data_IF_540384582097
#
_entry.id   IF_540384582097
#
_cell.length_a   1.000
_cell.length_b   1.000
_cell.length_c   1.000
_cell.angle_alpha   90.00
_cell.angle_beta   90.00
_cell.angle_gamma   90.00
#
_symmetry.space_group_name_H-M   'P 1'
#
loop_
_entity.id
_entity.type
_entity.pdbx_description
1 polymer ?
#
# COMPACT_ATOMS: atom_id res chain seq x y z
N UNK A 1 -11.68 6.41 19.73
CA UNK A 1 -9.75 5.82 19.71
C UNK A 1 -9.28 5.57 18.63
N UNK A 2 -9.98 5.14 17.93
CA UNK A 2 -8.70 4.68 16.37
C UNK A 2 -8.46 5.76 15.91
N UNK A 3 -9.60 7.17 15.39
CA UNK A 3 -9.45 8.37 14.96
C UNK A 3 -7.86 8.75 15.39
N UNK A 4 -7.89 8.76 16.57
CA UNK A 4 -6.57 9.87 17.06
C UNK A 4 -5.63 8.89 17.27
N UNK A 5 -5.50 7.20 16.71
CA UNK A 5 -4.17 6.37 16.47
C UNK A 5 -4.15 6.69 14.75
N UNK A 6 -5.32 6.73 14.31
CA UNK A 6 -5.22 6.84 12.92
C UNK A 6 -4.40 7.95 12.08
N UNK A 7 -4.42 8.93 13.12
CA UNK A 7 -4.35 10.34 12.74
C UNK A 7 -2.93 10.49 12.96
N UNK A 8 -2.50 9.85 14.20
CA UNK A 8 -0.92 9.69 14.34
C UNK A 8 0.00 8.66 13.54
N UNK A 9 -0.83 8.00 12.80
CA UNK A 9 -0.01 7.14 11.98
C UNK A 9 0.05 7.95 10.40
N UNK A 10 -0.69 8.58 10.26
CA UNK A 10 -0.94 9.60 9.32
C UNK A 10 -0.06 10.48 9.52
N UNK A 11 -0.01 11.39 10.27
CA UNK A 11 1.23 11.77 10.96
C UNK A 11 2.75 11.19 10.76
N UNK A 12 3.01 10.16 11.43
CA UNK A 12 4.21 9.71 11.43
C UNK A 12 4.21 9.45 9.78
N UNK A 13 3.79 9.51 9.16
CA UNK A 13 4.16 8.08 8.19
C UNK A 13 4.57 9.70 6.86
N UNK A 14 3.86 10.66 7.17
CA UNK A 14 4.05 12.46 6.15
C UNK A 14 5.75 12.25 6.57
N UNK A 15 5.97 12.46 8.08
CA UNK A 15 7.60 13.02 8.58
C UNK A 15 8.45 11.77 8.51
N UNK A 16 7.92 10.56 7.81
CA UNK A 16 9.14 9.58 7.34
C UNK A 16 9.13 9.52 5.50
N UNK A 17 8.64 10.33 5.08
CA UNK A 17 8.17 10.37 3.49
C UNK A 17 9.34 11.65 3.55
N UNK A 18 9.38 12.93 4.52
CA UNK A 18 9.89 13.91 4.29
C UNK A 18 11.19 14.01 4.73
N UNK A 19 11.48 12.96 6.09
CA UNK A 19 12.97 11.76 5.97
C UNK A 19 13.87 11.54 4.60
N UNK A 20 12.62 10.49 4.18
CA UNK A 20 13.01 9.80 2.62
C UNK A 20 13.69 10.85 1.94
N UNK A 21 12.96 11.90 2.09
CA UNK A 21 13.51 12.94 0.87
C UNK A 21 14.88 13.31 0.91
N UNK A 22 15.21 13.53 2.37
CA UNK A 22 16.29 14.21 2.78
C UNK A 22 17.75 13.06 3.42
N UNK A 23 17.17 12.28 3.51
CA UNK A 23 17.74 10.97 3.72
C UNK A 23 19.42 10.33 2.84
N UNK A 24 20.46 10.13 3.43
CA UNK A 24 21.67 9.91 2.72
C UNK A 24 21.17 8.31 1.92
N UNK A 25 21.37 7.79 1.33
CA UNK A 25 21.20 6.65 0.20
C UNK A 25 20.65 5.61 0.93
N UNK A 26 21.96 5.20 1.75
CA UNK A 26 21.75 4.22 2.37
C UNK A 26 20.91 4.33 3.79
N UNK A 27 20.18 5.16 4.22
CA UNK A 27 19.09 5.30 5.20
C UNK A 27 17.58 5.10 4.29
N UNK A 28 17.61 5.28 3.16
CA UNK A 28 16.30 5.23 2.64
C UNK A 28 15.72 4.21 2.71
N UNK A 29 16.57 3.06 2.52
CA UNK A 29 15.94 1.70 2.08
C UNK A 29 15.08 1.48 3.81
N UNK A 30 15.58 1.71 4.34
CA UNK A 30 15.35 1.36 6.11
C UNK A 30 14.25 2.42 6.14
N UNK A 31 13.76 3.45 5.90
CA UNK A 31 12.65 4.57 5.97
C UNK A 31 11.83 3.83 5.05
N UNK A 32 11.92 3.58 3.86
CA UNK A 32 11.10 2.83 2.97
C UNK A 32 10.10 1.75 4.16
N UNK A 33 10.72 0.63 4.41
CA UNK A 33 10.33 -0.28 5.58
C UNK A 33 9.32 -0.05 6.37
N UNK A 34 9.66 1.39 6.98
CA UNK A 34 9.15 1.41 8.12
C UNK A 34 7.90 2.64 7.38
N UNK A 35 8.07 3.24 6.13
CA UNK A 35 7.04 3.59 5.90
C UNK A 35 6.08 2.77 4.91
N UNK A 36 6.16 1.92 4.57
CA UNK A 36 5.19 0.28 4.40
C UNK A 36 4.96 -0.40 5.54
N UNK A 37 5.79 -0.40 6.91
CA UNK A 37 4.78 -0.74 8.17
C UNK A 37 3.21 0.11 8.61
N UNK A 38 3.85 1.43 8.21
CA UNK A 38 2.91 2.07 8.81
C UNK A 38 1.30 2.22 7.35
N UNK A 39 1.74 1.54 6.40
CA UNK A 39 0.69 1.70 5.34
C UNK A 39 0.48 0.71 5.86
N UNK A 40 0.25 -0.20 5.89
CA UNK A 40 0.01 -1.72 6.29
C UNK A 40 -0.98 -1.51 7.87
N UNK A 41 -0.34 -0.59 8.71
CA UNK A 41 -1.19 -0.37 9.88
C UNK A 41 -2.19 0.56 9.57
N UNK A 42 -2.21 1.48 9.17
CA UNK A 42 -3.38 2.43 8.48
C UNK A 42 -4.36 1.66 7.50
N UNK A 43 -3.67 0.75 6.92
CA UNK A 43 -4.98 -0.10 6.61
C UNK A 43 -6.10 -1.16 6.77
N UNK A 44 -5.33 -1.38 8.43
CA UNK A 44 -6.19 -2.16 9.59
C UNK A 44 -7.37 -1.22 10.22
N UNK A 45 -7.15 -0.04 10.38
CA UNK A 45 -7.72 0.93 10.73
C UNK A 45 -8.82 1.05 9.79
N UNK A 46 -8.18 1.86 8.52
CA UNK A 46 -9.21 1.85 7.13
C UNK A 46 -9.02 0.80 5.79
N UNK A 47 -9.72 -0.14 6.21
CA UNK A 47 -9.48 -0.85 5.41
C UNK A 47 -10.10 -0.90 3.78
N UNK A 48 -9.76 -0.02 2.69
CA UNK A 48 -10.21 0.47 2.02
C UNK A 48 -10.98 -0.98 1.83
N UNK A 49 -12.27 -0.55 1.29
CA UNK A 49 -13.27 -1.15 1.21
C UNK A 49 -12.72 -2.06 -0.47
N UNK A 50 -12.71 -3.49 0.31
CA UNK A 50 -11.61 -4.75 -0.75
C UNK A 50 -12.08 -4.31 -1.53
N UNK A 51 -11.20 -3.79 -2.76
CA UNK A 51 -11.31 -3.53 -4.04
C UNK A 51 -11.37 -5.07 -4.24
N UNK A 52 -12.26 -5.62 -5.09
CA UNK A 52 -11.96 -6.43 -5.53
C UNK A 52 -10.67 -7.28 -6.26
N UNK A 53 -10.13 -8.65 -6.03
CA UNK A 53 -9.38 -8.77 -6.72
C UNK A 53 -8.95 -8.57 -7.96
N UNK A 54 -8.17 -8.36 -8.61
CA UNK A 54 -8.17 -8.37 -10.31
C UNK A 54 -9.05 -9.41 -10.88
N UNK A 55 -10.22 -9.67 -11.54
CA UNK A 55 -11.01 -11.03 -12.10
C UNK A 55 -10.13 -11.53 -12.85
N UNK A 56 -10.08 -13.16 -12.17
CA UNK A 56 -9.39 -14.52 -12.82
C UNK A 56 -9.79 -13.67 -14.22
N UNK A 57 -8.56 -13.74 -14.74
CA UNK A 57 -8.86 -13.97 -16.18
C UNK A 57 -9.44 -15.23 -16.69
N UNK A 58 -10.25 -15.39 -16.79
CA UNK A 58 -11.35 -16.44 -17.73
C UNK A 58 -10.55 -16.68 -19.15
N UNK A 59 -9.65 -16.98 -19.46
CA UNK A 59 -9.34 -17.62 -20.27
C UNK A 59 -10.94 -18.12 -21.24
N UNK A 60 -11.76 -17.19 -22.23
CA UNK A 60 -12.47 -17.71 -23.00
C UNK A 60 -11.64 -18.82 -24.14
N UNK A 61 -11.96 -19.63 -24.31
CA UNK A 61 -11.67 -20.35 -25.10
C UNK A 61 -12.04 -20.05 -26.51
N UNK A 62 -10.83 -19.52 -27.63
CA UNK A 62 -11.17 -19.09 -28.61
C UNK A 62 -11.43 -20.24 -29.84
N UNK A 63 -12.19 -21.31 -29.60
CA UNK A 63 -12.87 -21.95 -30.64
C UNK A 63 -12.11 -21.36 -32.34
N UNK A 64 -11.11 -21.83 -32.60
CA UNK A 64 -11.14 -21.40 -33.93
C UNK A 64 -11.88 -22.56 -34.79
N UNK A 65 -13.52 -21.78 -35.55
CA UNK A 65 -13.55 -22.64 -36.49
C UNK A 65 -12.61 -22.16 -38.06
N UNK A 66 -12.29 -23.68 -38.29
CA UNK A 66 -11.49 -24.07 -39.39
C UNK A 66 -13.37 -24.54 -40.13
N UNK A 67 -12.79 -23.68 -41.48
CA UNK A 67 -13.87 -24.23 -42.19
C UNK A 67 -14.02 -25.12 -43.17
#
# INVERSE_FOLDING_TARGET
MNEAKLAKLKEERSKLIDAWRTANPRLKGSILTRIADIDDEIERYEPKSKMPKAGKFRKNNIQLLQN
#
